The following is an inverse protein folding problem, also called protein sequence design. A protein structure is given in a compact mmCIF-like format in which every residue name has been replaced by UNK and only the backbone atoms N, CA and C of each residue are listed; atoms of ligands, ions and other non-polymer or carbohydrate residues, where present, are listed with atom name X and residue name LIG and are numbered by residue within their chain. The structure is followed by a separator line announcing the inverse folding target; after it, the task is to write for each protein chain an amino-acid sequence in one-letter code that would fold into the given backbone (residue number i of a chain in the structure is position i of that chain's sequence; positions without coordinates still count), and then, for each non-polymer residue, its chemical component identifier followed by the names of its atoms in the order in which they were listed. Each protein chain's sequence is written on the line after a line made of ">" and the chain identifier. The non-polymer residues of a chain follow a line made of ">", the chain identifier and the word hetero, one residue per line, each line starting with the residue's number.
data_IF_211195837454
#
_entry.id   IF_211195837454
#
_cell.length_a   1.000
_cell.length_b   1.000
_cell.length_c   1.000
_cell.angle_alpha   90.00
_cell.angle_beta   90.00
_cell.angle_gamma   90.00
#
_symmetry.space_group_name_H-M   'P 1'
#
loop_
_entity.id
_entity.type
_entity.pdbx_description
1 polymer ?
#
# COMPACT_ATOMS: atom_id res chain seq x y z
N UNK A 1 -48.08 -72.20 26.74
CA UNK A 1 -48.36 -71.01 26.11
C UNK A 1 -47.42 -69.83 25.95
N UNK A 2 -45.77 -69.67 26.10
CA UNK A 2 -45.12 -68.99 26.02
C UNK A 2 -44.48 -68.18 24.68
N UNK A 3 -44.39 -67.15 24.47
CA UNK A 3 -43.66 -66.73 23.19
C UNK A 3 -42.81 -66.21 23.70
N UNK A 4 -41.57 -66.56 22.66
CA UNK A 4 -40.50 -66.31 22.28
C UNK A 4 -40.53 -65.04 21.55
N UNK A 5 -40.53 -64.01 21.90
CA UNK A 5 -40.07 -62.51 20.94
C UNK A 5 -38.31 -62.25 21.06
N UNK A 6 -38.01 -62.21 19.64
CA UNK A 6 -36.66 -62.08 19.68
C UNK A 6 -36.28 -60.25 19.40
N UNK A 7 -35.31 -59.85 20.09
CA UNK A 7 -35.02 -58.94 19.84
C UNK A 7 -33.97 -58.30 18.48
N UNK A 8 -34.40 -57.48 18.11
CA UNK A 8 -33.61 -56.25 16.91
C UNK A 8 -32.38 -55.72 17.44
N UNK A 9 -31.34 -56.61 16.74
CA UNK A 9 -29.88 -55.73 16.93
C UNK A 9 -29.72 -54.39 15.81
N UNK A 10 -29.58 -53.52 16.04
CA UNK A 10 -29.30 -52.14 15.24
C UNK A 10 -28.31 -51.81 14.81
N UNK A 11 -27.24 -52.74 14.46
CA UNK A 11 -25.88 -52.65 14.03
C UNK A 11 -25.68 -51.23 13.48
N UNK A 12 -25.27 -49.82 14.10
CA UNK A 12 -25.34 -48.83 13.98
C UNK A 12 -24.05 -48.73 12.76
N UNK A 13 -23.73 -48.82 11.45
CA UNK A 13 -22.49 -48.34 11.20
C UNK A 13 -21.84 -47.00 11.21
N UNK A 14 -21.10 -46.65 12.13
CA UNK A 14 -20.90 -45.58 12.09
C UNK A 14 -20.14 -44.75 10.68
N UNK A 15 -20.52 -44.49 10.02
CA UNK A 15 -19.78 -43.80 8.44
C UNK A 15 -18.73 -42.62 9.31
N UNK A 16 -17.56 -42.83 9.48
CA UNK A 16 -16.79 -41.88 9.86
C UNK A 16 -16.77 -41.15 8.39
N UNK A 17 -17.01 -39.88 9.35
CA UNK A 17 -17.00 -38.73 8.35
C UNK A 17 -15.36 -38.77 7.44
N UNK A 18 -14.96 -38.59 6.51
CA UNK A 18 -13.67 -38.21 5.87
C UNK A 18 -12.76 -37.03 6.40
N UNK A 19 -11.72 -37.03 7.56
CA UNK A 19 -11.35 -35.95 7.99
C UNK A 19 -10.95 -34.88 6.99
N UNK A 20 -11.39 -33.98 6.46
CA UNK A 20 -10.57 -32.67 5.73
C UNK A 20 -9.08 -32.97 5.45
N UNK A 21 -8.64 -33.01 6.81
CA UNK A 21 -6.79 -32.77 6.97
C UNK A 21 -6.53 -33.82 6.20
N UNK A 22 -7.22 -35.11 5.94
CA UNK A 22 -6.26 -36.69 5.14
C UNK A 22 -7.06 -36.63 3.63
N UNK A 23 -8.44 -35.64 2.97
CA UNK A 23 -9.05 -36.16 1.91
C UNK A 23 -7.91 -35.65 0.83
N UNK A 24 -6.99 -34.88 1.05
CA UNK A 24 -6.12 -34.39 -0.23
C UNK A 24 -4.62 -35.38 0.18
N UNK A 25 -4.87 -36.24 -0.13
CA UNK A 25 -3.21 -36.95 0.48
C UNK A 25 -2.48 -37.09 -0.75
N UNK A 26 -3.31 -37.44 -1.78
CA UNK A 26 -2.93 -37.43 -3.08
C UNK A 26 -2.19 -36.42 -4.01
N UNK A 27 -1.89 -35.52 -3.44
CA UNK A 27 -1.19 -34.28 -4.01
C UNK A 27 -0.37 -33.92 -3.03
N UNK A 28 1.18 -33.88 -3.64
CA UNK A 28 2.37 -32.96 -3.29
C UNK A 28 2.32 -31.79 -3.90
N UNK A 29 3.17 -31.07 -3.44
CA UNK A 29 4.22 -30.26 -3.83
C UNK A 29 5.37 -30.03 -3.22
N UNK A 30 6.47 -29.60 -4.16
CA UNK A 30 7.74 -29.59 -3.68
C UNK A 30 8.36 -28.30 -3.95
N UNK A 31 9.02 -27.53 -3.29
CA UNK A 31 9.83 -26.50 -3.40
C UNK A 31 11.05 -26.46 -3.84
N UNK A 32 11.95 -26.22 -4.93
CA UNK A 32 13.16 -26.84 -5.13
C UNK A 32 13.97 -25.17 -5.00
N UNK A 33 15.17 -25.00 -4.39
CA UNK A 33 16.46 -24.73 -4.22
C UNK A 33 17.93 -24.37 -4.64
N UNK A 34 17.38 -24.64 -5.92
CA UNK A 34 18.37 -25.11 -7.14
C UNK A 34 18.94 -23.45 -7.60
N UNK A 35 18.17 -22.69 -7.55
CA UNK A 35 18.74 -21.12 -7.90
C UNK A 35 18.54 -20.51 -6.54
N UNK A 36 19.68 -19.51 -6.53
CA UNK A 36 20.01 -18.40 -5.54
C UNK A 36 18.86 -17.36 -4.81
N UNK A 37 17.56 -17.26 -5.64
CA UNK A 37 16.54 -16.82 -5.98
C UNK A 37 15.69 -17.46 -5.01
N UNK A 38 15.69 -18.74 -5.51
CA UNK A 38 14.66 -19.64 -4.74
C UNK A 38 14.09 -19.40 -3.25
N UNK A 39 13.01 -19.86 -3.51
CA UNK A 39 12.36 -19.44 -1.92
C UNK A 39 11.53 -21.03 -1.62
N UNK A 40 11.87 -21.98 0.00
CA UNK A 40 11.53 -22.97 -0.07
C UNK A 40 10.26 -22.84 1.02
N UNK A 41 10.36 -22.30 1.64
CA UNK A 41 10.19 -22.00 2.90
C UNK A 41 9.84 -20.47 2.90
N UNK A 42 10.36 -19.94 4.07
CA UNK A 42 10.63 -18.50 4.43
C UNK A 42 11.61 -17.83 3.87
N UNK A 43 11.17 -16.73 3.47
CA UNK A 43 12.69 -15.90 2.98
C UNK A 43 12.20 -14.22 3.37
N UNK A 44 13.25 -13.57 3.98
CA UNK A 44 13.56 -12.14 4.05
C UNK A 44 14.06 -11.53 2.95
N UNK A 45 13.33 -10.54 2.27
CA UNK A 45 14.16 -9.71 1.65
C UNK A 45 13.74 -8.62 1.43
N UNK A 46 14.40 -7.78 0.78
CA UNK A 46 14.50 -6.12 0.61
C UNK A 46 13.02 -5.90 -0.89
N UNK A 47 12.39 -4.26 -0.75
CA UNK A 47 11.57 -4.11 -1.73
C UNK A 47 12.81 -3.96 -2.97
N UNK A 48 11.91 -4.22 -3.91
CA UNK A 48 12.55 -4.80 -5.23
C UNK A 48 13.10 -5.82 -5.49
N UNK A 49 13.56 -6.33 -4.55
CA UNK A 49 14.21 -7.93 -5.24
C UNK A 49 13.61 -8.52 -5.81
N UNK A 50 14.25 -9.63 -6.79
CA UNK A 50 13.99 -10.94 -7.24
C UNK A 50 13.42 -12.15 -6.62
N UNK A 51 12.98 -12.47 -6.46
CA UNK A 51 12.54 -13.70 -5.79
C UNK A 51 12.01 -15.10 -6.64
N UNK A 52 12.29 -16.17 -6.45
CA UNK A 52 11.63 -17.54 -7.76
C UNK A 52 10.84 -18.21 -6.05
N UNK A 53 9.43 -18.70 -7.12
CA UNK A 53 8.88 -20.08 -6.48
C UNK A 53 9.27 -20.68 -7.32
N UNK A 54 10.27 -21.43 -7.26
CA UNK A 54 10.19 -22.67 -8.21
C UNK A 54 9.86 -24.51 -7.53
N UNK A 55 8.85 -25.34 -8.00
CA UNK A 55 7.79 -25.97 -7.27
C UNK A 55 7.81 -26.96 -8.49
N UNK A 56 7.08 -27.68 -7.99
CA UNK A 56 6.72 -29.18 -8.85
C UNK A 56 6.02 -29.52 -7.57
N UNK A 57 4.16 -29.82 -8.69
CA UNK A 57 3.12 -30.69 -8.03
C UNK A 57 3.16 -31.54 -8.72
N UNK A 58 2.17 -32.76 -7.97
CA UNK A 58 2.15 -33.71 -8.44
C UNK A 58 0.87 -34.41 -7.80
N UNK A 59 0.15 -35.42 -8.69
CA UNK A 59 -0.99 -36.17 -8.48
C UNK A 59 -0.60 -37.72 -8.61
N UNK A 60 -0.72 -38.59 -7.39
CA UNK A 60 -0.73 -40.08 -7.36
C UNK A 60 -1.74 -40.52 -8.55
N UNK A 61 -2.71 -39.70 -7.57
CA UNK A 61 -4.43 -40.96 -8.33
C UNK A 61 -4.84 -40.57 -9.50
N UNK A 62 -5.42 -39.25 -9.80
CA UNK A 62 -6.10 -38.02 -10.65
C UNK A 62 -5.05 -36.99 -11.50
N UNK A 63 -5.62 -37.26 -12.40
CA UNK A 63 -5.24 -36.06 -14.02
C UNK A 63 -5.68 -34.70 -13.26
N UNK A 64 -4.26 -33.82 -12.78
CA UNK A 64 -4.41 -32.69 -13.20
C UNK A 64 -4.64 -32.02 -13.97
N UNK A 65 -5.61 -30.67 -14.16
CA UNK A 65 -6.20 -30.16 -15.08
C UNK A 65 -5.68 -28.33 -15.57
N UNK A 66 -5.52 -28.07 -14.26
CA UNK A 66 -5.15 -27.08 -13.75
C UNK A 66 -4.24 -26.86 -12.33
N UNK A 67 -3.86 -25.58 -12.53
CA UNK A 67 -2.73 -25.50 -11.25
C UNK A 67 -3.10 -24.04 -11.11
N UNK A 68 -3.46 -23.88 -9.61
CA UNK A 68 -3.54 -22.23 -9.30
C UNK A 68 -2.63 -21.76 -8.43
N UNK A 69 -1.70 -20.70 -8.41
CA UNK A 69 -0.99 -20.28 -7.69
C UNK A 69 -2.01 -19.21 -6.99
N UNK A 70 -2.19 -19.31 -5.67
CA UNK A 70 -3.06 -18.30 -4.51
C UNK A 70 -1.87 -17.60 -3.70
N UNK A 71 -2.09 -15.58 -3.73
CA UNK A 71 -1.38 -15.05 -2.91
C UNK A 71 -2.29 -14.49 -1.98
N UNK A 72 -1.53 -14.87 -0.88
CA UNK A 72 -2.16 -13.92 0.18
C UNK A 72 -1.47 -12.97 0.84
N UNK A 73 -1.79 -11.53 1.14
CA UNK A 73 -0.73 -11.04 1.74
C UNK A 73 -1.05 -9.22 1.83
N UNK A 74 -1.41 -8.31 2.67
CA UNK A 74 -1.46 -7.00 2.41
C UNK A 74 -3.12 -6.60 3.03
N UNK A 75 -3.29 -5.03 3.12
CA UNK A 75 -4.62 -4.78 3.83
C UNK A 75 -5.96 -4.77 2.96
N UNK A 76 -5.86 -5.05 1.47
CA UNK A 76 -6.92 -5.34 1.08
C UNK A 76 -7.63 -6.77 1.10
N UNK A 77 -8.34 -6.48 2.52
CA UNK A 77 -9.49 -7.65 3.12
C UNK A 77 -9.08 -9.09 2.45
N UNK A 78 -8.29 -9.48 3.36
CA UNK A 78 -8.02 -11.61 2.99
C UNK A 78 -8.75 -12.20 2.17
N UNK A 79 -8.83 -11.14 1.00
CA UNK A 79 -9.27 -12.13 -0.46
C UNK A 79 -8.02 -12.36 -1.47
N UNK A 80 -8.03 -13.79 -1.07
CA UNK A 80 -6.83 -14.50 -1.97
C UNK A 80 -6.66 -14.20 -3.71
N UNK A 81 -5.37 -13.55 -4.26
CA UNK A 81 -5.38 -13.26 -5.67
C UNK A 81 -5.19 -14.75 -6.17
N UNK A 82 -5.42 -15.22 -7.40
CA UNK A 82 -5.61 -16.39 -7.69
C UNK A 82 -5.04 -16.48 -9.55
N UNK A 83 -4.12 -16.88 -9.66
CA UNK A 83 -3.76 -17.08 -10.97
C UNK A 83 -3.52 -18.10 -11.19
N UNK A 84 -4.91 -18.72 -12.13
CA UNK A 84 -4.83 -20.27 -12.75
C UNK A 84 -3.95 -20.66 -13.70
N UNK A 85 -3.40 -21.57 -14.08
CA UNK A 85 -2.74 -22.35 -15.26
C UNK A 85 -3.40 -23.50 -15.85
N UNK A 86 -3.55 -23.89 -17.01
CA UNK A 86 -4.15 -25.11 -17.54
C UNK A 86 -3.05 -25.50 -18.27
N UNK A 87 -2.94 -26.90 -17.18
CA UNK A 87 -2.09 -27.97 -17.83
C UNK A 87 -2.63 -28.47 -19.38
N UNK A 88 -2.04 -27.92 -20.83
CA UNK A 88 -2.13 -28.62 -22.18
C UNK A 88 -1.96 -29.77 -22.20
N UNK A 89 -0.60 -30.15 -21.87
CA UNK A 89 0.48 -31.06 -22.26
C UNK A 89 -0.01 -32.49 -21.16
N UNK A 90 -0.71 -33.40 -22.02
CA UNK A 90 -1.15 -34.61 -21.34
C UNK A 90 -0.47 -35.47 -20.04
N UNK A 91 1.02 -35.00 -20.19
CA UNK A 91 1.69 -35.88 -20.21
C UNK A 91 2.32 -35.42 -18.58
N UNK A 92 2.12 -33.86 -18.25
CA UNK A 92 2.78 -32.74 -17.75
C UNK A 92 1.58 -32.97 -16.39
N UNK A 93 -0.23 -33.90 -16.35
CA UNK A 93 -1.12 -33.94 -15.75
C UNK A 93 -0.91 -34.98 -14.51
N UNK A 94 -0.01 -35.22 -14.63
CA UNK A 94 0.43 -36.10 -13.32
C UNK A 94 1.76 -35.41 -12.58
N UNK A 95 2.52 -34.66 -12.97
CA UNK A 95 3.49 -34.03 -12.71
C UNK A 95 3.83 -32.90 -13.23
N UNK A 96 3.65 -31.25 -12.81
CA UNK A 96 3.75 -29.89 -13.34
C UNK A 96 4.79 -29.43 -12.57
N UNK A 97 5.57 -28.61 -13.34
CA UNK A 97 6.98 -28.17 -12.73
C UNK A 97 6.57 -26.51 -13.20
N UNK A 98 7.36 -25.31 -12.71
CA UNK A 98 7.31 -24.02 -13.18
C UNK A 98 7.86 -23.49 -12.22
N UNK A 99 8.85 -22.81 -12.59
CA UNK A 99 9.15 -21.43 -11.81
C UNK A 99 8.77 -19.57 -11.94
N UNK A 100 8.03 -19.67 -10.96
CA UNK A 100 7.31 -18.60 -10.32
C UNK A 100 7.92 -17.34 -10.21
N UNK A 101 8.49 -16.09 -11.20
CA UNK A 101 9.21 -15.12 -11.10
C UNK A 101 8.74 -14.00 -10.10
N UNK A 102 8.89 -13.35 -8.95
CA UNK A 102 8.26 -12.56 -8.43
C UNK A 102 9.31 -11.49 -8.53
N UNK A 103 8.80 -10.20 -8.50
CA UNK A 103 9.14 -8.83 -7.94
C UNK A 103 8.98 -8.62 -7.06
N UNK A 104 9.52 -8.01 -5.57
CA UNK A 104 8.60 -7.84 -4.61
C UNK A 104 8.47 -6.79 -4.42
N UNK A 105 7.08 -6.04 -4.39
CA UNK A 105 6.92 -4.65 -4.32
C UNK A 105 5.77 -4.12 -3.22
N UNK A 106 5.88 -4.75 -2.19
CA UNK A 106 5.28 -5.02 -1.27
C UNK A 106 5.86 -5.31 0.64
N UNK A 107 5.55 -4.61 1.08
CA UNK A 107 6.22 -4.58 2.48
C UNK A 107 5.09 -5.36 3.64
N UNK A 108 6.19 -6.21 4.25
CA UNK A 108 5.61 -7.26 4.78
C UNK A 108 5.41 -8.55 4.19
N UNK A 109 4.81 -9.54 5.10
CA UNK A 109 4.82 -11.03 4.49
C UNK A 109 3.69 -11.22 3.56
N UNK A 110 3.89 -11.78 2.62
CA UNK A 110 2.91 -12.56 1.57
C UNK A 110 3.19 -13.61 1.51
N UNK A 111 2.17 -15.33 1.66
CA UNK A 111 2.18 -16.25 1.60
C UNK A 111 1.87 -16.66 0.09
N UNK A 112 2.36 -17.42 -0.39
CA UNK A 112 1.96 -18.10 -1.86
C UNK A 112 1.79 -19.58 -1.40
N UNK A 113 0.52 -19.89 -1.53
CA UNK A 113 -0.04 -21.84 -2.01
C UNK A 113 -0.16 -22.16 -3.22
N UNK A 114 -0.08 -23.10 -3.67
CA UNK A 114 0.29 -23.64 -4.94
C UNK A 114 -1.22 -25.47 -4.71
N UNK A 115 -2.15 -25.27 -5.64
CA UNK A 115 -3.22 -26.83 -5.58
C UNK A 115 -3.41 -26.79 -6.75
N UNK A 116 -3.86 -28.13 -6.97
CA UNK A 116 -4.68 -28.53 -8.08
C UNK A 116 -5.96 -28.57 -8.41
N UNK A 117 -6.01 -28.22 -9.57
CA UNK A 117 -7.70 -29.04 -9.83
C UNK A 117 -7.73 -29.73 -10.96
N UNK A 118 -8.86 -30.45 -10.91
CA UNK A 118 -9.27 -31.64 -11.83
C UNK A 118 -9.92 -31.20 -13.28
N UNK A 119 -10.46 -32.07 -14.44
CA UNK A 119 -11.36 -31.52 -15.59
C UNK A 119 -12.38 -30.44 -15.27
N UNK A 120 -12.92 -31.25 -14.01
CA UNK A 120 -14.50 -30.57 -13.98
C UNK A 120 -13.92 -29.14 -12.66
N UNK A 121 -12.78 -28.48 -12.71
CA UNK A 121 -12.49 -27.55 -11.45
C UNK A 121 -12.26 -27.56 -10.21
N UNK A 122 -12.66 -29.00 -9.51
CA UNK A 122 -12.44 -29.12 -7.91
C UNK A 122 -11.39 -29.43 -7.69
N UNK A 123 -11.12 -28.50 -6.70
CA UNK A 123 -9.70 -28.74 -5.63
C UNK A 123 -9.63 -30.05 -5.27
N UNK A 124 -7.94 -30.25 -5.84
CA UNK A 124 -7.27 -31.28 -5.61
C UNK A 124 -6.89 -31.82 -4.64
N UNK A 125 -5.88 -30.68 -3.68
CA UNK A 125 -5.26 -30.45 -3.17
C UNK A 125 -3.64 -29.52 -3.19
N UNK A 126 -3.17 -29.54 -1.95
CA UNK A 126 -2.18 -28.07 -1.86
C UNK A 126 -0.60 -28.86 -1.55
N UNK A 127 -1.14 -30.17 -0.81
CA UNK A 127 0.14 -31.02 0.33
C UNK A 127 0.29 -30.39 1.87
N UNK A 128 -0.78 -29.39 1.80
CA UNK A 128 -0.63 -28.35 3.17
C UNK A 128 0.72 -27.83 3.48
N UNK A 129 1.35 -27.21 2.11
CA UNK A 129 2.74 -26.68 1.88
C UNK A 129 2.66 -25.07 1.53
N UNK A 130 2.89 -24.23 1.84
CA UNK A 130 3.33 -22.65 1.60
C UNK A 130 4.50 -22.36 1.43
N UNK A 131 4.48 -21.25 0.79
CA UNK A 131 6.43 -20.07 0.90
C UNK A 131 5.63 -18.66 1.12
N UNK A 132 6.38 -18.42 2.57
CA UNK A 132 5.99 -16.84 2.47
C UNK A 132 7.46 -15.94 2.53
N UNK A 133 7.23 -15.42 1.87
CA UNK A 133 8.35 -14.32 1.76
C UNK A 133 7.66 -12.97 2.21
N UNK A 134 8.83 -12.31 3.30
CA UNK A 134 8.70 -11.00 3.94
C UNK A 134 9.54 -9.95 3.14
N UNK A 135 9.15 -9.21 3.35
CA UNK A 135 10.06 -7.59 2.41
C UNK A 135 9.69 -6.74 3.91
N UNK A 136 11.08 -6.31 3.94
CA UNK A 136 11.88 -5.77 4.80
C UNK A 136 10.70 -3.86 4.93
N UNK A 137 10.17 -3.64 5.42
CA UNK A 137 9.99 -2.08 5.65
C UNK A 137 10.26 -1.08 4.99
N UNK A 138 10.11 -0.50 3.77
CA UNK A 138 10.84 0.04 3.28
C UNK A 138 10.57 1.64 2.84
N UNK A 139 9.42 2.12 3.31
CA UNK A 139 8.88 3.08 3.41
C UNK A 139 8.77 3.59 4.85
N UNK A 140 8.09 4.90 5.28
CA UNK A 140 7.55 5.40 6.14
C UNK A 140 6.14 6.18 6.26
N UNK A 141 5.22 5.42 7.44
CA UNK A 141 4.06 6.38 7.37
C UNK A 141 3.93 7.35 8.28
N UNK A 142 3.20 8.68 8.06
CA UNK A 142 3.34 10.01 8.99
C UNK A 142 1.65 9.75 9.14
N UNK A 143 1.15 9.31 10.00
CA UNK A 143 -0.51 9.73 9.77
C UNK A 143 -0.90 11.15 10.25
N UNK A 144 -2.43 11.63 10.35
CA UNK A 144 -2.61 12.64 10.45
C UNK A 144 -1.92 14.04 11.27
N UNK A 145 -1.50 14.58 10.20
CA UNK A 145 -0.75 15.90 10.94
C UNK A 145 -1.29 16.67 10.40
N UNK A 146 -1.64 17.97 11.33
CA UNK A 146 -2.35 19.21 10.84
C UNK A 146 -1.47 20.16 10.79
N UNK A 147 -1.23 21.16 9.86
CA UNK A 147 -0.67 22.33 9.34
C UNK A 147 -1.87 23.43 9.27
N UNK A 148 -1.29 24.24 10.13
CA UNK A 148 -2.49 25.38 10.40
C UNK A 148 -2.25 26.80 9.38
N UNK A 149 -3.66 27.05 9.00
CA UNK A 149 -2.83 28.21 8.08
C UNK A 149 -2.05 29.57 8.82
N UNK A 150 -1.24 30.16 7.83
CA UNK A 150 -0.27 30.94 8.89
C UNK A 150 -1.66 32.44 8.72
N UNK A 151 -1.02 32.80 10.36
CA UNK A 151 -1.48 33.95 10.37
C UNK A 151 -0.41 34.92 10.41
N UNK A 152 -1.20 36.17 9.86
CA UNK A 152 -0.25 37.55 9.40
C UNK A 152 0.25 38.04 10.31
N UNK A 153 0.81 37.99 11.38
CA UNK A 153 0.56 38.79 12.67
C UNK A 153 1.12 38.56 13.73
N UNK A 154 1.12 37.23 14.50
CA UNK A 154 1.91 36.58 15.65
C UNK A 154 2.50 35.73 15.19
N UNK A 155 2.77 35.14 14.27
CA UNK A 155 4.11 33.99 13.27
C UNK A 155 4.28 33.13 14.37
N UNK A 156 3.12 32.56 14.86
CA UNK A 156 3.23 31.36 16.31
C UNK A 156 2.40 29.88 15.51
N UNK A 157 1.36 30.53 14.55
CA UNK A 157 0.61 29.32 13.56
C UNK A 157 1.64 28.26 12.98
N UNK A 158 1.47 27.24 13.82
CA UNK A 158 2.75 26.00 12.60
C UNK A 158 2.23 25.99 11.58
N UNK A 159 2.68 26.72 10.05
CA UNK A 159 2.09 26.57 8.93
C UNK A 159 3.26 26.08 8.11
N UNK A 160 4.42 25.39 8.26
CA UNK A 160 5.47 25.22 7.91
C UNK A 160 5.78 23.58 8.31
N UNK A 161 5.92 22.66 7.17
CA UNK A 161 5.49 20.96 7.41
C UNK A 161 7.21 20.38 7.43
N UNK A 162 7.78 19.92 8.00
CA UNK A 162 9.07 19.05 7.76
C UNK A 162 7.94 17.32 7.49
N UNK A 163 8.60 17.06 6.33
CA UNK A 163 8.17 15.74 5.92
C UNK A 163 9.63 14.77 6.85
N UNK A 164 10.64 15.80 6.72
CA UNK A 164 11.57 14.33 7.72
C UNK A 164 11.03 14.51 9.23
N UNK A 165 11.01 15.13 9.42
CA UNK A 165 10.48 14.97 10.96
C UNK A 165 8.93 14.35 11.23
N UNK A 166 8.43 14.95 10.40
CA UNK A 166 6.54 14.71 10.40
C UNK A 166 5.95 15.66 11.38
N UNK A 167 6.40 16.45 11.16
CA UNK A 167 6.19 17.74 12.11
C UNK A 167 5.87 19.37 11.30
N UNK A 168 5.13 20.35 12.15
CA UNK A 168 4.65 21.46 11.87
C UNK A 168 5.21 22.83 12.77
N UNK A 169 6.11 23.45 12.07
CA UNK A 169 6.85 24.36 12.79
C UNK A 169 5.74 25.90 12.33
N UNK A 170 6.02 26.49 13.62
CA UNK A 170 5.47 27.87 13.56
C UNK A 170 6.67 28.93 12.65
N UNK A 171 6.17 30.28 12.48
CA UNK A 171 7.47 31.00 11.48
C UNK A 171 8.27 31.22 12.83
N UNK A 172 7.59 31.54 13.82
CA UNK A 172 9.04 32.06 14.95
C UNK A 172 9.87 31.00 15.49
N UNK A 173 9.34 29.69 15.32
CA UNK A 173 10.02 28.32 15.71
C UNK A 173 10.91 28.03 13.76
N UNK A 174 10.50 28.36 12.66
CA UNK A 174 11.27 27.74 11.33
C UNK A 174 11.93 27.77 10.98
N UNK A 175 12.99 29.09 11.79
CA UNK A 175 14.34 29.89 11.12
C UNK A 175 15.17 28.98 11.85
N UNK A 176 15.18 28.43 12.52
CA UNK A 176 15.86 26.97 13.98
C UNK A 176 15.94 25.81 12.74
N UNK A 177 14.80 25.37 12.09
CA UNK A 177 14.63 24.18 11.66
C UNK A 177 14.56 23.82 10.18
N UNK A 178 15.05 25.40 9.51
CA UNK A 178 14.42 25.89 7.92
C UNK A 178 15.15 24.51 7.03
N UNK A 179 16.17 24.17 7.67
CA UNK A 179 17.15 22.85 7.03
C UNK A 179 16.50 21.91 7.12
N UNK A 180 15.16 21.47 8.04
CA UNK A 180 14.22 20.57 7.64
C UNK A 180 13.10 20.64 6.90
N UNK A 181 12.23 21.89 6.89
CA UNK A 181 11.06 22.03 6.24
C UNK A 181 11.46 21.99 5.27
N UNK A 182 10.22 21.29 4.75
CA UNK A 182 9.81 21.16 2.73
C UNK A 182 9.06 22.01 2.03
N UNK A 183 8.04 22.44 2.67
CA UNK A 183 6.93 23.01 2.39
C UNK A 183 6.18 24.42 3.36
N UNK A 184 5.11 25.20 3.06
CA UNK A 184 4.17 25.57 3.88
C UNK A 184 3.00 25.52 3.52
N UNK A 185 2.12 25.97 3.77
CA UNK A 185 0.85 26.46 3.13
C UNK A 185 0.32 27.63 3.22
N UNK A 186 -0.53 28.21 2.27
CA UNK A 186 -1.28 29.11 2.53
C UNK A 186 -2.56 29.08 2.16
N UNK A 187 -3.64 30.16 2.52
CA UNK A 187 -4.80 30.14 2.40
C UNK A 187 -5.79 31.15 2.37
N UNK A 188 -6.59 31.41 1.30
CA UNK A 188 -7.19 32.58 0.98
C UNK A 188 -8.84 31.97 0.71
N UNK A 189 -10.11 32.71 0.76
CA UNK A 189 -10.97 32.76 0.42
C UNK A 189 -11.50 32.37 -0.84
N UNK A 190 -12.05 32.25 -1.21
CA UNK A 190 -12.97 31.92 -2.13
C UNK A 190 -13.07 32.86 -3.04
N UNK A 191 -12.74 33.59 -4.23
CA UNK A 191 -13.16 35.24 -4.91
C UNK A 191 -14.69 35.29 -5.22
N UNK A 192 -15.27 33.85 -5.75
CA UNK A 192 -16.99 33.75 -6.14
C UNK A 192 -18.08 34.34 -5.20
N UNK A 193 -18.79 35.63 -4.89
CA UNK A 193 -19.73 35.74 -3.83
C UNK A 193 -20.59 34.73 -3.46
N UNK A 194 -20.55 33.44 -4.11
CA UNK A 194 -21.70 32.80 -3.46
C UNK A 194 -20.74 31.67 -2.84
N UNK A 195 -19.34 31.71 -2.46
CA UNK A 195 -18.44 30.64 -1.59
C UNK A 195 -17.86 31.39 -0.79
N UNK A 196 -18.05 33.22 -0.70
CA UNK A 196 -16.66 33.87 -0.21
C UNK A 196 -16.37 33.27 1.47
N UNK A 197 -17.41 32.31 1.94
CA UNK A 197 -17.31 31.83 3.15
C UNK A 197 -15.80 30.00 2.84
N UNK A 198 -15.71 29.96 1.60
CA UNK A 198 -15.14 29.11 1.45
C UNK A 198 -13.19 29.29 1.54
N UNK A 199 -12.52 28.04 1.89
CA UNK A 199 -11.28 28.30 1.89
C UNK A 199 -10.74 28.24 0.53
N UNK A 200 -9.72 28.33 0.26
CA UNK A 200 -8.71 27.62 -1.23
C UNK A 200 -7.23 27.80 -0.52
N UNK A 201 -6.91 25.58 0.03
CA UNK A 201 -5.77 25.87 0.11
C UNK A 201 -4.82 25.28 -0.71
N UNK A 202 -3.44 26.26 -0.62
CA UNK A 202 -2.44 25.89 -1.04
C UNK A 202 -0.98 25.01 -0.72
N UNK A 203 -0.12 24.54 -1.03
CA UNK A 203 0.60 24.49 -0.46
C UNK A 203 2.14 25.21 -1.47
N UNK A 204 3.04 25.38 -1.20
CA UNK A 204 4.11 25.84 -1.68
C UNK A 204 5.72 25.29 -1.31
N UNK A 205 6.71 25.16 -1.77
CA UNK A 205 7.68 24.61 -1.79
C UNK A 205 8.64 25.87 -0.91
N UNK A 206 10.06 26.07 0.18
CA UNK A 206 10.33 27.16 0.63
C UNK A 206 11.25 27.95 -0.46
N UNK A 207 11.40 27.20 -1.43
CA UNK A 207 12.39 27.61 -2.51
C UNK A 207 11.60 28.70 -3.92
N UNK A 208 10.00 28.36 -3.28
CA UNK A 208 9.20 29.48 -4.28
C UNK A 208 9.45 30.64 -4.29
N UNK A 209 10.33 31.06 -5.43
CA UNK A 209 10.19 32.90 -6.16
C UNK A 209 9.23 33.43 -6.65
N UNK A 210 8.56 34.51 -6.26
CA UNK A 210 8.44 35.14 -5.03
C UNK A 210 7.56 34.14 -3.98
N UNK A 211 8.25 34.64 -2.59
CA UNK A 211 7.52 33.69 -1.56
C UNK A 211 6.04 34.29 -1.56
N UNK A 212 5.32 32.74 -1.52
CA UNK A 212 3.59 32.31 -1.75
C UNK A 212 3.44 33.46 -0.80
N UNK A 213 3.89 33.61 0.18
CA UNK A 213 3.06 34.45 1.67
C UNK A 213 3.86 35.55 2.20
N UNK A 214 3.74 36.82 1.23
CA UNK A 214 4.72 38.09 1.86
C UNK A 214 4.40 38.28 3.11
N UNK A 215 3.40 38.06 3.75
CA UNK A 215 3.43 38.29 5.75
C UNK A 215 4.83 37.71 6.25
N UNK A 216 5.32 36.84 5.91
CA UNK A 216 6.58 35.99 6.64
C UNK A 216 7.76 36.49 5.59
N UNK A 217 9.14 36.85 6.17
CA UNK A 217 10.01 37.02 5.40
C UNK A 217 10.63 35.96 5.33
N UNK A 218 10.55 34.85 4.71
CA UNK A 218 11.78 33.44 4.76
C UNK A 218 13.08 33.72 3.67
N UNK A 219 13.35 35.03 3.65
CA UNK A 219 14.40 35.24 2.56
C UNK A 219 16.05 34.80 3.18
N UNK A 220 16.17 34.67 4.46
CA UNK A 220 17.24 34.48 4.98
C UNK A 220 17.15 32.76 5.74
N UNK A 221 16.53 31.92 5.41
CA UNK A 221 16.20 30.70 5.75
C UNK A 221 16.68 29.52 4.77
N UNK A 222 17.57 28.50 5.34
CA UNK A 222 17.87 27.45 4.40
C UNK A 222 16.59 26.42 3.90
N UNK A 223 16.80 26.91 2.49
CA UNK A 223 15.51 26.70 1.90
C UNK A 223 15.20 25.36 1.13
N UNK A 224 14.85 24.24 1.68
CA UNK A 224 15.05 22.56 0.97
C UNK A 224 13.91 22.69 -0.40
N UNK A 225 14.68 22.31 -1.40
CA UNK A 225 14.40 22.34 -3.18
C UNK A 225 13.46 21.28 -3.27
N UNK A 226 12.72 21.27 -2.22
CA UNK A 226 11.30 19.76 -2.29
C UNK A 226 10.49 20.44 -3.84
N UNK A 227 10.41 19.55 -4.66
CA UNK A 227 9.04 19.66 -5.77
C UNK A 227 8.27 18.23 -5.66
N UNK A 228 7.30 19.22 -6.56
CA UNK A 228 5.72 18.54 -5.80
C UNK A 228 5.02 18.09 -7.42
N UNK A 229 3.94 17.35 -7.54
CA UNK A 229 3.38 16.94 -8.24
C UNK A 229 2.10 17.51 -8.14
N UNK A 230 1.36 18.17 -9.54
CA UNK A 230 -0.07 18.34 -9.81
C UNK A 230 -1.09 17.53 -8.52
N UNK A 231 -1.89 18.40 -7.64
CA UNK A 231 -2.95 17.59 -7.23
C UNK A 231 -3.84 16.59 -8.08
N UNK A 232 -4.10 15.54 -7.39
CA UNK A 232 -4.60 14.47 -8.12
C UNK A 232 -5.67 13.75 -7.05
N UNK A 233 -7.04 13.93 -7.76
CA UNK A 233 -8.53 14.10 -7.02
C UNK A 233 -8.79 12.52 -7.09
N UNK A 234 -9.49 12.00 -5.78
CA UNK A 234 -9.86 10.66 -5.83
C UNK A 234 -9.34 9.73 -4.81
N UNK A 235 -7.73 10.16 -4.42
CA UNK A 235 -6.67 9.39 -4.65
C UNK A 235 -6.55 8.06 -3.18
N UNK A 236 -8.10 8.48 -2.59
CA UNK A 236 -7.29 7.73 -1.48
C UNK A 236 -7.14 6.10 -1.23
N UNK A 237 -7.91 5.60 -2.17
CA UNK A 237 -7.51 4.18 -2.28
C UNK A 237 -6.27 3.79 -2.80
N UNK A 238 -5.87 4.55 -3.63
CA UNK A 238 -4.73 5.30 -4.37
C UNK A 238 -3.20 5.01 -2.83
N UNK A 239 -3.64 5.96 -2.03
CA UNK A 239 -2.65 6.18 -0.80
C UNK A 239 -3.06 4.86 0.17
N UNK A 240 -4.11 4.37 0.82
CA UNK A 240 -4.10 3.00 1.40
C UNK A 240 -3.62 1.80 1.04
N UNK A 241 -3.82 1.47 -0.57
CA UNK A 241 -3.82 0.07 -1.06
C UNK A 241 -3.17 -0.22 -2.03
N UNK A 242 -2.31 0.78 -2.63
CA UNK A 242 -1.50 0.81 -3.75
C UNK A 242 -0.16 1.26 -3.44
N UNK A 243 0.33 2.40 -2.80
CA UNK A 243 1.53 2.91 -2.60
C UNK A 243 1.92 2.07 -1.22
N UNK A 244 2.45 0.60 -1.35
CA UNK A 244 2.72 0.03 0.01
C UNK A 244 4.06 -0.60 -0.62
N UNK A 245 4.77 0.26 -0.81
CA UNK A 245 6.33 -0.04 -0.79
C UNK A 245 7.41 1.18 -1.87
N UNK A 246 8.62 1.29 -0.89
CA UNK A 246 9.37 2.69 -1.45
C UNK A 246 8.86 2.78 -2.82
N UNK A 247 9.34 1.39 -3.71
CA UNK A 247 9.87 1.27 -4.85
C UNK A 247 8.58 1.39 -5.77
N UNK A 248 7.29 0.94 -5.18
CA UNK A 248 5.90 1.53 -6.20
C UNK A 248 5.54 3.05 -5.61
N UNK A 249 6.16 3.38 -4.42
CA UNK A 249 5.94 5.36 -4.17
C UNK A 249 6.75 5.82 -5.07
N UNK A 250 8.27 5.27 -5.70
CA UNK A 250 9.13 5.98 -6.65
C UNK A 250 8.54 5.85 -8.07
N UNK A 251 7.38 4.77 -8.27
CA UNK A 251 7.40 4.27 -9.82
C UNK A 251 6.09 5.49 -10.24
N UNK A 252 5.07 4.99 -9.20
CA UNK A 252 3.92 5.95 -9.47
C UNK A 252 4.48 7.86 -9.17
N UNK A 253 5.55 8.05 -8.48
CA UNK A 253 6.11 9.52 -8.18
C UNK A 253 6.68 9.99 -10.00
N UNK A 254 7.35 8.72 -10.41
CA UNK A 254 7.82 9.19 -11.59
C UNK A 254 7.20 8.74 -12.61
N UNK A 255 5.86 8.48 -12.67
CA UNK A 255 4.52 8.59 -13.65
C UNK A 255 4.10 10.07 -13.81
N UNK A 256 4.92 11.09 -12.60
CA UNK A 256 3.86 12.93 -12.59
C UNK A 256 5.24 13.58 -13.23
N UNK A 257 4.90 14.32 -13.34
CA UNK A 257 5.64 15.60 -13.26
C UNK A 257 5.66 16.45 -11.82
N UNK A 258 7.10 16.28 -12.04
CA UNK A 258 7.12 16.62 -10.55
C UNK A 258 7.79 18.04 -10.79
N UNK A 259 7.41 19.08 -11.20
CA UNK A 259 7.97 20.31 -11.57
C UNK A 259 7.87 21.42 -10.48
N UNK A 260 6.42 21.30 -10.06
CA UNK A 260 5.75 21.90 -9.49
C UNK A 260 6.49 22.43 -7.78
N UNK A 261 6.58 24.07 -7.69
CA UNK A 261 7.31 24.63 -6.45
C UNK A 261 5.91 25.10 -5.36
N UNK A 262 5.06 25.80 -6.26
CA UNK A 262 3.87 25.99 -5.44
C UNK A 262 2.33 26.02 -6.23
N UNK A 263 1.06 26.02 -5.64
CA UNK A 263 -0.21 26.27 -6.21
C UNK A 263 -0.73 27.37 -5.82
N UNK A 264 -1.30 27.63 -7.27
CA UNK A 264 -2.44 29.21 -6.92
C UNK A 264 -3.84 28.84 -7.26
N UNK A 265 -4.26 27.76 -6.50
CA UNK A 265 -5.78 27.20 -7.00
C UNK A 265 -6.61 28.96 -7.16
N UNK A 266 -7.77 28.57 -8.22
CA UNK A 266 -8.33 29.96 -8.54
C UNK A 266 -9.81 29.78 -7.29
N UNK A 267 -10.11 28.43 -7.49
CA UNK A 267 -11.46 27.84 -6.48
C UNK A 267 -11.05 27.15 -5.77
N UNK A 268 -12.00 26.80 -4.56
CA UNK A 268 -12.15 26.09 -3.00
C UNK A 268 -12.03 24.25 -3.67
N UNK A 269 -12.82 24.34 -5.15
CA UNK A 269 -13.28 22.70 -5.51
C UNK A 269 -11.57 22.37 -6.03
N UNK A 270 -10.93 23.23 -6.37
CA UNK A 270 -9.33 22.73 -6.99
C UNK A 270 -8.24 23.12 -5.86
N UNK A 271 -8.84 23.49 -4.69
CA UNK A 271 -7.95 23.51 -4.21
C UNK A 271 -7.22 22.29 -3.60
N UNK A 272 -6.04 21.89 -2.97
CA UNK A 272 -6.31 21.14 -1.64
C UNK A 272 -7.49 20.32 -0.77
N UNK A 273 -7.88 19.80 -1.38
CA UNK A 273 -9.45 19.40 -1.08
C UNK A 273 -9.24 17.70 -0.26
N UNK A 274 -10.58 16.95 0.75
CA UNK A 274 -10.07 16.00 1.09
C UNK A 274 -9.91 14.67 -0.09
N UNK A 275 -9.30 13.83 -0.08
CA UNK A 275 -8.89 12.50 -0.87
C UNK A 275 -7.70 13.13 -2.30
N UNK A 276 -7.54 14.33 -2.01
CA UNK A 276 -6.44 14.69 -2.81
C UNK A 276 -5.11 14.11 -2.24
N UNK A 277 -3.97 13.62 -3.54
CA UNK A 277 -2.99 12.88 -3.37
C UNK A 277 -1.69 14.06 -4.36
N UNK A 278 -0.95 14.41 -3.70
CA UNK A 278 0.44 14.68 -4.32
C UNK A 278 1.65 14.32 -4.02
N UNK A 279 2.30 13.88 -5.23
CA UNK A 279 3.46 13.58 -4.90
C UNK A 279 4.69 14.36 -4.76
N UNK A 280 5.53 13.88 -4.57
CA UNK A 280 7.02 15.40 -3.86
C UNK A 280 8.44 14.01 -4.26
N UNK A 281 9.19 14.32 -4.55
CA UNK A 281 10.60 14.46 -4.27
C UNK A 281 11.35 15.40 -3.64
N UNK A 282 12.00 15.11 -2.52
CA UNK A 282 13.17 16.24 -1.88
C UNK A 282 14.56 16.03 -2.01
N UNK A 283 15.29 17.06 -1.67
CA UNK A 283 16.67 17.17 -2.11
C UNK A 283 17.68 15.73 -2.19
N UNK A 284 17.43 15.17 -1.12
CA UNK A 284 17.93 14.00 -0.95
C UNK A 284 17.70 12.64 -1.71
N UNK A 285 17.09 12.99 -2.82
CA UNK A 285 16.08 12.42 -3.60
C UNK A 285 15.24 10.76 -3.33
N UNK A 286 14.50 11.30 -2.27
CA UNK A 286 13.40 10.42 -1.03
C UNK A 286 11.97 10.96 -2.39
N UNK A 287 11.65 10.25 -2.68
CA UNK A 287 10.02 9.98 -3.10
C UNK A 287 9.06 10.04 -2.05
N UNK A 288 7.64 10.36 -2.43
CA UNK A 288 6.71 10.15 -1.36
C UNK A 288 5.16 10.78 -1.97
N UNK A 289 4.27 10.41 -0.86
CA UNK A 289 3.23 11.45 -1.44
C UNK A 289 2.30 11.75 -0.09
N UNK A 290 1.81 12.96 -0.44
CA UNK A 290 0.81 13.13 0.89
C UNK A 290 -0.38 13.42 0.48
N UNK A 291 -1.27 12.68 1.31
CA UNK A 291 -2.55 12.43 0.94
C UNK A 291 -3.39 13.24 1.94
N UNK A 292 -4.28 14.10 1.67
CA UNK A 292 -5.31 15.40 1.77
C UNK A 292 -6.40 14.29 2.86
N UNK A 293 -6.17 14.38 3.67
CA UNK A 293 -7.30 13.82 4.95
C UNK A 293 -8.44 14.80 4.90
N UNK A 294 -8.16 16.23 5.54
CA UNK A 294 -9.20 16.87 5.46
C UNK A 294 -8.86 18.73 5.16
N UNK A 295 -9.66 19.37 4.82
CA UNK A 295 -9.38 20.83 4.87
C UNK A 295 -10.58 21.33 5.38
N UNK A 296 -10.09 22.02 6.64
CA UNK A 296 -11.51 22.23 7.48
C UNK A 296 -10.42 23.39 8.31
N UNK A 297 -11.81 24.06 9.54
CA UNK A 297 -11.17 24.73 10.47
C UNK A 297 -11.40 23.88 12.20
N UNK A 298 -10.23 24.47 12.81
CA UNK A 298 -10.46 23.56 14.59
C UNK A 298 -11.33 24.71 15.32
N UNK A 299 -11.71 24.14 16.46
CA UNK A 299 -12.78 24.31 17.25
C UNK A 299 -12.66 26.22 17.69
N UNK A 300 -11.55 26.47 17.18
CA UNK A 300 -11.56 28.11 17.64
C UNK A 300 -11.21 28.68 15.94
N UNK A 301 -12.10 28.34 15.33
CA UNK A 301 -11.96 28.79 13.63
C UNK A 301 -10.92 28.85 13.42
N UNK A 302 -9.99 28.22 13.49
CA UNK A 302 -8.51 27.84 12.74
C UNK A 302 -8.51 27.51 11.20
N UNK A 303 -8.15 27.91 10.34
CA UNK A 303 -8.21 26.67 9.09
C UNK A 303 -7.21 26.17 9.39
N UNK A 304 -7.01 24.69 8.77
CA UNK A 304 -6.03 23.82 8.54
C UNK A 304 -5.99 22.59 7.77
N UNK A 305 -5.10 21.82 6.96
CA UNK A 305 -5.23 21.20 6.22
C UNK A 305 -4.47 20.05 7.22
N UNK A 306 -5.43 18.76 7.05
CA UNK A 306 -5.04 17.14 7.87
C UNK A 306 -4.36 16.59 6.69
N UNK A 307 -2.73 16.10 7.06
CA UNK A 307 -2.37 15.36 5.97
C UNK A 307 -1.76 13.98 6.43
N UNK A 308 -1.63 12.72 5.71
CA UNK A 308 -1.14 11.85 6.03
C UNK A 308 0.27 11.60 4.84
N UNK A 309 1.06 10.78 5.31
CA UNK A 309 2.49 10.95 4.30
C UNK A 309 2.79 9.64 4.10
N UNK A 310 3.15 9.40 3.24
CA UNK A 310 3.86 7.97 2.88
C UNK A 310 5.30 8.70 2.03
N UNK A 311 6.79 7.78 2.59
CA UNK A 311 8.05 8.30 1.58
C UNK A 311 8.81 7.13 2.24
N UNK A 312 9.77 7.02 1.10
CA UNK A 312 10.84 6.00 0.92
C UNK A 312 11.76 6.39 2.15
N UNK A 313 11.96 5.55 2.95
CA UNK A 313 13.39 5.42 3.82
C UNK A 313 14.39 5.48 3.19
#
# INVERSE_FOLDING_TARGET
>A
MVLLGGGLVMAACKKEAANIFNMFTDVTVTFHGDHPFSVTDYKLVNDGDSVYIDYTIASANEDMYAVVVEKVGGAQGNNPERTETVISDESERRSYSRILKLKMQRDGQTSYRIFAKNRVGHYMGDGYTKVTIEVRPSYRVIPDRRIFAPDSVSGTTPSFYSLMRGEAFSFAEGREHSADIDFGIRVRPDPRPAHANQLIYNYYSLSTDPNPFEPYDISDWEKRETIFSAPLTGQTNTFLYTLVSSSVIEEHAKSRDLTVTSTDFGTWQAGLAPGNLVYFLTPEGKYGAIHVNQSTKDLEGRPYINISVKMQR
#
